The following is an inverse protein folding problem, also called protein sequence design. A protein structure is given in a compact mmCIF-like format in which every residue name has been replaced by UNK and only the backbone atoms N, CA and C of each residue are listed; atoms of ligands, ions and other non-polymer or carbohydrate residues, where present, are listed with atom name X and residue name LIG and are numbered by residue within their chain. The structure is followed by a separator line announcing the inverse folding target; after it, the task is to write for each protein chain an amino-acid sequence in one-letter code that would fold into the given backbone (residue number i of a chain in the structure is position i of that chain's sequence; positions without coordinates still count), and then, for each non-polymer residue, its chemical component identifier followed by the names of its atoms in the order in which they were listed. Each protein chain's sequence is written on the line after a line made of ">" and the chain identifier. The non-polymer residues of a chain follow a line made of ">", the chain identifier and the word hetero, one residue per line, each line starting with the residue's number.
data_IF_499950028826
#
_entry.id   IF_499950028826
#
_cell.length_a   1.000
_cell.length_b   1.000
_cell.length_c   1.000
_cell.angle_alpha   90.00
_cell.angle_beta   90.00
_cell.angle_gamma   90.00
#
_symmetry.space_group_name_H-M   'P 1'
#
loop_
_entity.id
_entity.type
_entity.pdbx_description
1 polymer ?
#
# COMPACT_ATOMS: atom_id res chain seq x y z
N UNK A 1 16.14 -3.55 2.35
CA UNK A 1 16.29 -5.00 1.96
C UNK A 1 17.85 -5.43 2.42
N UNK A 2 18.43 -5.11 2.60
CA UNK A 2 19.74 -5.82 2.88
C UNK A 2 19.57 -5.93 3.78
N UNK A 3 19.16 -6.11 5.11
CA UNK A 3 18.95 -6.66 6.04
C UNK A 3 17.63 -7.68 6.26
N UNK A 4 17.12 -7.98 5.27
CA UNK A 4 16.43 -8.79 4.78
C UNK A 4 17.07 -10.19 4.18
N UNK A 5 17.12 -9.52 3.47
CA UNK A 5 18.13 -10.82 2.93
C UNK A 5 19.43 -11.65 3.62
N UNK A 6 19.91 -10.73 4.55
CA UNK A 6 21.07 -11.23 5.18
C UNK A 6 20.34 -12.22 6.50
N UNK A 7 18.74 -12.15 6.69
CA UNK A 7 18.05 -13.24 7.70
C UNK A 7 17.56 -13.91 6.72
N UNK A 8 17.90 -14.52 5.57
CA UNK A 8 17.77 -15.52 4.63
C UNK A 8 16.36 -15.53 3.65
N UNK A 9 15.70 -14.36 3.97
CA UNK A 9 14.63 -13.92 3.17
C UNK A 9 14.85 -14.28 1.83
N UNK A 10 14.68 -14.98 0.72
CA UNK A 10 14.46 -14.57 -0.44
C UNK A 10 14.34 -13.99 -1.56
N UNK A 11 15.67 -13.23 -2.20
CA UNK A 11 15.27 -12.08 -3.29
C UNK A 11 13.99 -11.80 -3.90
N UNK A 12 13.14 -12.91 -3.96
CA UNK A 12 12.18 -12.76 -4.74
C UNK A 12 10.63 -12.42 -3.56
N UNK A 13 10.78 -12.83 -2.38
CA UNK A 13 10.23 -12.74 -1.09
C UNK A 13 9.93 -11.43 -0.91
N UNK A 14 11.26 -10.75 -0.61
CA UNK A 14 12.01 -9.11 -0.58
C UNK A 14 11.25 -8.38 -1.56
N UNK A 15 11.24 -8.65 -2.62
CA UNK A 15 10.79 -7.74 -3.89
C UNK A 15 9.01 -8.21 -4.01
N UNK A 16 8.15 -9.12 -3.78
CA UNK A 16 7.39 -9.33 -3.87
C UNK A 16 6.20 -8.79 -2.86
N UNK A 17 6.90 -8.72 -1.75
CA UNK A 17 6.16 -8.17 -0.74
C UNK A 17 6.79 -6.91 -0.48
N UNK A 18 7.16 -5.88 -0.95
CA UNK A 18 7.76 -4.75 -0.88
C UNK A 18 6.75 -3.82 -1.01
N UNK A 19 5.98 -3.93 -1.68
CA UNK A 19 4.47 -2.80 -1.61
C UNK A 19 3.56 -2.91 -0.56
N UNK A 20 3.49 -3.83 0.31
CA UNK A 20 2.82 -4.62 2.11
C UNK A 20 3.46 -3.17 2.90
N UNK A 21 4.71 -3.10 2.68
CA UNK A 21 5.34 -1.77 3.61
C UNK A 21 5.25 -0.49 3.30
N UNK A 22 4.37 -0.08 2.03
CA UNK A 22 4.42 1.20 1.53
C UNK A 22 3.00 1.76 1.53
N UNK A 23 2.57 1.03 3.29
CA UNK A 23 0.62 1.65 3.06
C UNK A 23 0.79 2.72 4.09
N UNK A 24 0.96 3.64 3.19
CA UNK A 24 0.91 5.72 3.47
C UNK A 24 -0.18 6.00 3.91
N UNK A 25 -1.19 5.00 3.25
CA UNK A 25 -2.62 5.83 3.17
C UNK A 25 -3.45 4.82 4.86
N UNK A 26 -2.89 4.40 4.98
CA UNK A 26 -3.27 3.50 6.95
C UNK A 26 -3.84 4.96 7.51
N UNK A 27 -2.60 5.63 7.45
CA UNK A 27 -3.07 6.84 8.72
C UNK A 27 -3.30 7.95 8.09
N UNK A 28 -4.04 8.74 8.11
CA UNK A 28 -4.03 9.96 7.59
C UNK A 28 -3.30 11.00 7.07
N UNK A 29 -1.95 10.70 7.78
CA UNK A 29 -0.98 11.99 8.04
C UNK A 29 -0.50 12.40 6.93
N UNK A 30 -0.54 11.56 5.77
CA UNK A 30 0.26 11.97 4.40
C UNK A 30 -0.30 12.96 3.36
N UNK A 31 0.14 14.09 3.64
CA UNK A 31 0.09 15.56 2.84
C UNK A 31 -1.04 14.98 1.66
N UNK A 32 -0.41 14.29 0.93
CA UNK A 32 -1.27 14.32 -0.69
C UNK A 32 -2.75 13.37 -0.34
N UNK A 33 -2.93 12.77 0.66
CA UNK A 33 -4.35 12.59 1.12
C UNK A 33 -5.46 13.28 1.62
N UNK A 34 -4.68 14.36 2.61
CA UNK A 34 -5.59 15.16 2.91
C UNK A 34 -5.70 16.19 1.58
N UNK A 35 -4.91 16.83 1.23
CA UNK A 35 -4.73 17.26 0.11
C UNK A 35 -5.85 16.91 -1.28
N UNK A 36 -6.33 15.64 -1.39
CA UNK A 36 -7.19 15.04 -1.95
C UNK A 36 -8.68 15.07 -1.61
N UNK A 37 -8.69 14.82 -0.21
CA UNK A 37 -9.94 14.90 0.33
C UNK A 37 -10.35 16.70 0.34
N UNK A 38 -9.26 17.60 0.31
CA UNK A 38 -9.79 19.12 0.78
C UNK A 38 -9.70 19.09 -1.11
N UNK A 39 -9.15 19.03 -2.18
CA UNK A 39 -9.72 19.24 -3.16
C UNK A 39 -11.03 18.24 -3.92
N UNK A 40 -11.37 17.83 -3.14
CA UNK A 40 -12.39 16.69 -4.08
C UNK A 40 -13.95 17.52 -3.16
N UNK A 41 -14.27 18.33 -4.49
CA UNK A 41 -15.87 19.08 -4.73
C UNK A 41 -16.77 17.99 -4.66
N UNK A 42 -16.78 16.25 -5.06
CA UNK A 42 -18.21 15.50 -5.13
C UNK A 42 -18.07 15.35 -3.64
N UNK A 43 -17.17 15.22 -2.74
CA UNK A 43 -17.77 14.63 -1.53
C UNK A 43 -16.96 12.90 -1.74
N UNK A 44 -16.79 12.48 -2.77
CA UNK A 44 -16.39 11.28 -2.97
C UNK A 44 -15.50 10.66 -1.73
N UNK A 45 -14.33 11.79 -1.24
CA UNK A 45 -13.28 11.25 -0.51
C UNK A 45 -13.47 12.43 0.75
N UNK A 46 -13.36 11.69 2.25
CA UNK A 46 -13.78 11.88 3.34
C UNK A 46 -13.20 11.44 4.05
N UNK A 47 -12.35 12.23 5.50
CA UNK A 47 -11.94 11.37 6.51
C UNK A 47 -13.35 11.32 7.05
N UNK A 48 -13.81 9.71 8.13
CA UNK A 48 -14.48 10.02 8.98
C UNK A 48 -14.54 10.03 10.45
N UNK A 49 -15.21 9.31 10.99
CA UNK A 49 -14.87 9.52 12.43
C UNK A 49 -13.93 8.86 13.42
N UNK A 50 -13.18 8.15 13.03
CA UNK A 50 -12.32 7.13 13.10
C UNK A 50 -10.96 7.29 12.30
N UNK A 51 -9.98 7.14 12.62
CA UNK A 51 -8.31 7.43 11.89
C UNK A 51 -8.21 6.44 10.78
N UNK A 52 -8.76 5.23 10.87
CA UNK A 52 -8.76 4.56 9.74
C UNK A 52 -9.83 4.29 8.67
N UNK A 53 -10.98 5.16 9.17
CA UNK A 53 -12.14 5.18 8.06
C UNK A 53 -12.04 6.59 7.56
N UNK A 54 -11.65 6.78 6.34
CA UNK A 54 -11.38 6.99 5.41
C UNK A 54 -11.95 6.38 4.01
N UNK A 55 -11.63 7.25 2.70
CA UNK A 55 -11.81 6.74 1.37
C UNK A 55 -11.05 5.48 0.58
N UNK A 56 -9.62 6.22 1.35
CA UNK A 56 -8.54 5.50 0.50
C UNK A 56 -8.19 4.06 1.25
N UNK A 57 -8.66 3.51 2.29
CA UNK A 57 -8.36 2.16 3.04
C UNK A 57 -8.60 1.19 2.40
N UNK A 58 -9.44 1.21 1.40
CA UNK A 58 -10.68 0.26 0.58
C UNK A 58 -9.62 0.27 -0.85
N UNK A 59 -9.14 1.12 -1.65
CA UNK A 59 -8.31 1.22 -2.75
C UNK A 59 -7.21 0.83 -2.49
N UNK A 60 -6.59 1.14 -1.23
CA UNK A 60 -5.29 0.66 -0.91
C UNK A 60 -5.11 -0.15 -0.37
N UNK A 61 -5.81 -1.12 0.10
CA UNK A 61 -5.85 -2.36 0.77
C UNK A 61 -6.27 -3.37 -0.59
N UNK A 62 -6.92 -3.11 -1.37
CA UNK A 62 -6.90 -3.87 -2.74
C UNK A 62 -5.76 -3.82 -3.77
N UNK A 63 -5.01 -2.59 -3.55
CA UNK A 63 -4.03 -2.12 -4.82
C UNK A 63 -2.83 -3.03 -4.21
N UNK A 64 -2.76 -3.02 -2.62
CA UNK A 64 -1.39 -3.74 -1.92
C UNK A 64 -1.50 -5.06 -2.21
N UNK A 65 -3.08 -5.32 -1.95
CA UNK A 65 -2.88 -7.12 -1.81
C UNK A 65 -2.42 -7.61 -3.58
N UNK A 66 -3.27 -6.70 -5.02
CA UNK A 66 -2.74 -7.51 -6.11
C UNK A 66 -1.25 -6.86 -5.81
N UNK A 67 -1.01 -5.93 -6.11
CA UNK A 67 0.80 -5.86 -5.80
C UNK A 67 1.14 -7.14 -5.69
N UNK A 68 0.65 -7.35 -4.67
CA UNK A 68 1.74 -8.29 -3.91
C UNK A 68 1.31 -10.01 -4.51
N UNK A 69 0.26 -9.91 -4.74
CA UNK A 69 0.32 -11.13 -5.73
C UNK A 69 0.69 -11.33 -6.82
N UNK A 70 0.44 -10.46 -7.60
CA UNK A 70 1.04 -10.26 -8.93
C UNK A 70 2.24 -10.37 -8.82
N UNK A 71 3.20 -9.83 -7.80
CA UNK A 71 4.85 -9.71 -7.15
C UNK A 71 5.19 -11.23 -7.39
N UNK A 72 4.50 -12.23 -6.63
CA UNK A 72 5.15 -13.46 -6.53
C UNK A 72 4.45 -13.93 -7.91
N UNK A 73 3.58 -13.93 -8.38
CA UNK A 73 3.19 -14.70 -9.87
C UNK A 73 4.29 -14.27 -10.62
N UNK A 74 4.79 -13.33 -11.88
CA UNK A 74 5.45 -12.69 -12.53
C UNK A 74 6.72 -13.04 -11.49
N UNK A 75 7.22 -12.52 -10.16
CA UNK A 75 8.61 -12.85 -9.75
C UNK A 75 8.89 -14.67 -10.02
N UNK A 76 8.15 -15.27 -9.41
CA UNK A 76 8.43 -16.94 -9.85
C UNK A 76 8.47 -17.41 -11.20
N UNK A 77 8.04 -16.77 -12.39
CA UNK A 77 8.33 -16.68 -13.43
C UNK A 77 9.55 -15.88 -13.94
N UNK A 78 9.51 -15.20 -13.95
CA UNK A 78 10.87 -14.32 -14.48
C UNK A 78 12.62 -14.73 -13.82
N UNK A 79 12.18 -14.95 -12.16
CA UNK A 79 13.39 -14.72 -11.35
C UNK A 79 13.54 -16.48 -11.07
#
# INVERSE_FOLDING_TARGET
>A
MPAALLLGVSPLTAIASFAAVSALFVLPTYPTLLAAVEMDDTGSTRIGKYVFNHAFLIPGVIAITLCVILGFIFGGIML
#
